data_IF_432425479879
#
_entry.id   IF_432425479879
#
_cell.length_a   1.000
_cell.length_b   1.000
_cell.length_c   1.000
_cell.angle_alpha   90.00
_cell.angle_beta   90.00
_cell.angle_gamma   90.00
#
_symmetry.space_group_name_H-M   'P 1'
#
loop_
_entity.id
_entity.type
_entity.pdbx_description
1 polymer ?
#
# COMPACT_ATOMS: atom_id res chain seq x y z
N UNK A 1 -25.96 8.01 34.39
CA UNK A 1 -25.87 7.05 33.83
C UNK A 1 -25.63 5.55 32.96
N UNK A 2 -26.65 4.70 32.73
CA UNK A 2 -26.71 3.28 32.27
C UNK A 2 -25.08 3.01 31.91
N UNK A 3 -24.39 2.04 32.26
CA UNK A 3 -23.05 1.82 31.47
C UNK A 3 -23.33 0.92 30.23
N UNK A 4 -24.71 1.06 29.12
CA UNK A 4 -24.59 0.53 28.44
C UNK A 4 -24.15 1.66 27.28
N UNK A 5 -25.03 2.96 27.77
CA UNK A 5 -25.12 3.81 27.37
C UNK A 5 -23.43 4.69 27.14
N UNK A 6 -22.86 4.38 28.27
CA UNK A 6 -21.37 4.98 28.58
C UNK A 6 -20.30 4.00 27.41
N UNK A 7 -20.51 2.69 27.08
CA UNK A 7 -20.29 1.31 26.32
C UNK A 7 -20.86 2.45 24.95
N UNK A 8 -21.64 2.37 24.17
CA UNK A 8 -22.27 3.13 23.15
C UNK A 8 -21.67 4.19 23.11
N UNK A 9 -21.34 5.31 23.39
CA UNK A 9 -20.60 6.56 23.78
C UNK A 9 -19.37 6.49 23.26
N UNK A 10 -18.51 5.75 23.68
CA UNK A 10 -17.49 5.17 23.72
C UNK A 10 -17.26 4.31 22.63
N UNK A 11 -17.89 3.15 22.35
CA UNK A 11 -17.53 3.02 21.33
C UNK A 11 -17.79 3.85 19.93
N UNK A 12 -18.69 4.68 19.78
CA UNK A 12 -18.99 5.63 18.49
C UNK A 12 -18.10 6.89 18.79
N UNK A 13 -17.31 7.11 20.03
CA UNK A 13 -15.88 7.66 20.00
C UNK A 13 -14.81 7.27 19.53
N UNK A 14 -14.56 5.66 19.57
CA UNK A 14 -13.56 5.02 19.25
C UNK A 14 -13.82 4.90 17.56
N UNK A 15 -14.81 5.13 16.83
CA UNK A 15 -14.97 4.97 15.37
C UNK A 15 -14.60 6.14 14.94
N UNK A 16 -14.14 7.69 15.39
CA UNK A 16 -13.81 8.89 14.75
C UNK A 16 -12.54 8.69 14.94
N UNK A 17 -11.89 8.22 15.69
CA UNK A 17 -10.11 8.10 16.25
C UNK A 17 -9.80 7.31 15.00
N UNK A 18 -8.52 8.12 14.13
CA UNK A 18 -7.61 6.84 13.04
C UNK A 18 -6.72 6.00 13.98
N UNK A 19 -6.85 5.22 13.23
CA UNK A 19 -5.61 4.08 13.90
C UNK A 19 -4.56 3.59 12.96
N UNK A 20 -3.82 3.12 13.70
CA UNK A 20 -1.97 3.05 13.20
C UNK A 20 -2.21 2.05 12.38
N UNK A 21 -2.01 1.66 11.54
CA UNK A 21 -1.44 0.91 10.21
C UNK A 21 0.05 0.28 11.01
N UNK A 22 0.57 0.89 10.55
CA UNK A 22 2.08 0.93 10.59
C UNK A 22 2.56 2.09 11.40
N UNK A 23 4.16 2.50 11.74
CA UNK A 23 4.90 3.43 11.98
C UNK A 23 4.35 5.22 11.30
N UNK A 24 4.11 4.55 10.11
CA UNK A 24 4.27 5.73 9.19
C UNK A 24 2.30 5.48 8.21
N UNK A 25 2.18 4.62 8.69
CA UNK A 25 0.46 4.86 7.91
C UNK A 25 -0.60 4.84 9.12
N UNK A 26 -0.79 5.66 8.80
CA UNK A 26 -2.40 5.79 9.42
C UNK A 26 -3.47 5.60 8.76
N UNK A 27 -4.98 5.13 9.10
CA UNK A 27 -5.74 5.31 8.81
C UNK A 27 -7.75 5.39 9.41
N UNK A 28 -8.39 6.19 8.61
CA UNK A 28 -9.58 6.51 9.81
C UNK A 28 -10.48 6.95 8.55
N UNK A 29 -11.79 7.35 9.43
CA UNK A 29 -12.86 8.10 8.30
C UNK A 29 -12.74 9.47 8.03
N UNK A 30 -13.23 10.04 7.21
CA UNK A 30 -13.23 11.66 6.04
C UNK A 30 -13.10 12.40 7.61
N UNK A 31 -13.70 12.16 9.05
CA UNK A 31 -13.88 13.45 10.00
C UNK A 31 -12.52 13.19 10.76
N UNK A 32 -11.51 12.19 10.38
CA UNK A 32 -10.01 12.61 10.92
C UNK A 32 -9.40 13.46 10.38
N UNK A 33 -9.86 14.24 9.25
CA UNK A 33 -9.68 15.41 8.63
C UNK A 33 -9.72 16.48 9.40
N UNK A 34 -10.73 16.65 10.52
CA UNK A 34 -10.63 17.97 11.56
C UNK A 34 -10.27 17.49 12.99
N UNK A 35 -9.36 16.31 12.85
CA UNK A 35 -8.94 16.40 14.26
C UNK A 35 -6.94 16.99 14.39
N UNK A 36 -6.99 18.24 14.21
CA UNK A 36 -5.86 18.75 13.53
C UNK A 36 -4.83 18.53 14.93
N UNK A 37 -4.93 18.39 15.86
CA UNK A 37 -4.03 17.66 17.43
C UNK A 37 -3.27 16.79 16.84
N UNK A 38 -4.29 15.59 16.71
CA UNK A 38 -3.79 13.80 16.15
C UNK A 38 -2.59 14.00 14.72
N UNK A 39 -3.17 14.96 13.65
CA UNK A 39 -2.25 15.18 12.65
C UNK A 39 -1.30 15.97 12.81
N UNK A 40 -1.21 16.82 13.48
CA UNK A 40 0.13 17.56 13.91
C UNK A 40 1.04 16.60 14.93
N UNK A 41 0.26 15.79 15.99
CA UNK A 41 1.01 15.54 16.66
C UNK A 41 1.43 13.80 15.92
N UNK A 42 1.24 12.99 15.12
CA UNK A 42 1.63 12.38 14.28
C UNK A 42 2.54 12.59 13.11
N UNK A 43 2.69 14.25 12.93
CA UNK A 43 2.55 14.50 11.62
C UNK A 43 2.55 14.52 10.64
N UNK A 44 1.19 13.97 10.38
CA UNK A 44 0.75 13.95 9.20
C UNK A 44 0.90 14.81 8.21
N UNK A 45 1.20 14.47 7.07
CA UNK A 45 1.85 15.30 5.91
C UNK A 45 0.70 15.01 4.53
N UNK A 46 0.96 13.42 3.89
CA UNK A 46 0.40 12.89 2.97
C UNK A 46 -0.97 12.77 3.32
N UNK A 47 -1.89 12.33 2.62
CA UNK A 47 -3.49 12.16 2.59
C UNK A 47 -3.61 11.54 1.61
N UNK A 48 -4.43 10.44 1.57
CA UNK A 48 -4.75 9.36 0.62
C UNK A 48 -6.27 8.98 0.76
N UNK A 49 -7.25 9.38 -0.11
CA UNK A 49 -8.67 9.51 -0.11
C UNK A 49 -8.81 8.36 -0.58
N UNK A 50 -9.61 7.40 -0.32
CA UNK A 50 -10.42 6.21 -1.13
C UNK A 50 -11.83 6.66 -0.80
N UNK A 51 -12.44 5.88 -2.26
CA UNK A 51 -13.89 5.69 -2.73
C UNK A 51 -14.63 7.11 -2.41
N UNK A 52 -13.93 8.29 -2.24
CA UNK A 52 -14.42 9.58 -1.87
C UNK A 52 -13.97 10.43 -3.57
N UNK A 53 -15.89 10.87 -3.69
CA UNK A 53 -15.42 11.61 -5.09
C UNK A 53 -14.53 12.93 -4.95
N UNK A 54 -13.93 13.38 -6.14
CA UNK A 54 -12.28 14.06 -6.43
C UNK A 54 -13.34 15.90 -5.63
N UNK A 55 -14.13 16.01 -5.79
CA UNK A 55 -15.27 17.08 -5.90
C UNK A 55 -15.44 17.34 -4.21
N UNK A 56 -15.93 16.26 -3.63
CA UNK A 56 -16.08 16.12 -1.83
C UNK A 56 -15.11 16.51 -1.48
N UNK A 57 -13.57 16.09 -2.19
CA UNK A 57 -12.39 15.78 -1.25
C UNK A 57 -11.71 17.38 -1.00
N UNK A 58 -11.86 17.62 -2.76
CA UNK A 58 -11.53 19.04 -2.90
C UNK A 58 -12.10 20.56 -1.88
N UNK A 59 -13.29 20.04 -1.36
CA UNK A 59 -14.29 20.84 -0.43
C UNK A 59 -13.60 20.56 0.60
N UNK A 60 -13.66 19.64 0.94
CA UNK A 60 -13.05 19.57 2.59
C UNK A 60 -11.04 20.02 2.85
N UNK A 61 -10.66 19.52 1.64
CA UNK A 61 -9.19 20.86 1.88
C UNK A 61 -8.75 21.80 1.59
N UNK A 62 -10.04 22.38 0.90
CA UNK A 62 -9.85 23.85 1.04
C UNK A 62 -9.63 24.65 2.10
N UNK A 63 -9.79 24.41 3.21
CA UNK A 63 -9.36 24.87 4.32
C UNK A 63 -8.28 24.29 4.94
N UNK A 64 -7.51 23.61 4.74
CA UNK A 64 -6.47 22.72 4.55
C UNK A 64 -4.97 23.93 4.67
N UNK A 65 -3.69 24.20 5.18
CA UNK A 65 -2.81 24.36 4.62
C UNK A 65 -1.92 24.20 3.52
N UNK A 66 -2.42 24.36 2.44
CA UNK A 66 -2.28 23.88 1.28
C UNK A 66 -0.28 24.04 0.94
N UNK A 67 0.38 24.54 1.31
CA UNK A 67 2.11 24.20 1.51
C UNK A 67 2.48 22.93 1.96
N UNK A 68 1.91 22.32 3.46
CA UNK A 68 2.50 21.34 4.40
C UNK A 68 2.04 20.09 4.19
N UNK A 69 0.76 20.17 3.10
CA UNK A 69 0.14 18.57 2.98
C UNK A 69 -0.12 18.60 1.54
N UNK A 70 0.20 17.10 0.80
CA UNK A 70 -0.27 16.56 0.05
C UNK A 70 -1.57 15.35 -0.60
N UNK A 71 -2.03 15.61 -0.98
CA UNK A 71 -3.54 14.54 -0.91
C UNK A 71 -3.47 14.21 -2.25
N UNK A 72 -3.75 12.66 -2.37
CA UNK A 72 -4.18 12.23 -3.48
C UNK A 72 -5.35 10.86 -3.66
N UNK A 73 -6.30 11.16 -4.75
CA UNK A 73 -7.49 10.34 -4.11
C UNK A 73 -7.54 9.37 -5.39
N UNK A 74 -7.84 8.28 -4.46
CA UNK A 74 -8.35 7.13 -5.52
C UNK A 74 -10.08 7.31 -6.18
N UNK A 75 -10.45 7.67 -6.90
CA UNK A 75 -11.80 7.90 -7.68
C UNK A 75 -11.80 7.46 -8.85
N UNK A 76 -12.36 6.39 -8.88
CA UNK A 76 -12.52 5.43 -10.16
C UNK A 76 -13.61 6.16 -10.98
N UNK A 77 -14.74 7.01 -10.69
CA UNK A 77 -15.89 7.26 -11.37
C UNK A 77 -14.96 8.97 -11.53
N UNK A 78 -13.69 9.54 -11.49
CA UNK A 78 -13.55 10.66 -11.61
C UNK A 78 -13.54 10.93 -13.31
N UNK A 79 -14.55 11.74 -13.89
CA UNK A 79 -14.13 12.04 -15.27
C UNK A 79 -14.75 13.70 -15.21
N UNK A 80 -13.36 14.03 -15.95
CA UNK A 80 -13.24 15.54 -16.10
C UNK A 80 -14.81 16.28 -17.07
N UNK A 81 -15.45 15.13 -17.65
CA UNK A 81 -16.54 15.77 -18.87
C UNK A 81 -17.70 15.85 -17.58
N UNK A 82 -17.96 15.69 -16.66
CA UNK A 82 -19.05 15.56 -16.16
C UNK A 82 -19.48 16.69 -15.76
N UNK A 83 -20.74 17.76 -15.95
CA UNK A 83 -21.18 18.45 -16.02
C UNK A 83 -20.94 19.40 -14.62
N UNK A 84 -20.27 19.69 -14.73
CA UNK A 84 -19.80 20.24 -13.14
C UNK A 84 -20.20 22.08 -12.89
N UNK A 85 -20.87 22.59 -12.04
CA UNK A 85 -21.09 23.72 -12.21
C UNK A 85 -19.62 24.58 -12.49
N UNK A 86 -19.73 25.60 -12.85
CA UNK A 86 -18.50 27.06 -12.95
C UNK A 86 -17.55 26.94 -11.92
N UNK A 87 -18.04 27.18 -10.92
CA UNK A 87 -17.71 27.37 -9.13
C UNK A 87 -16.76 25.99 -8.94
N UNK A 88 -17.37 24.57 -9.02
CA UNK A 88 -17.07 23.78 -8.84
C UNK A 88 -15.69 22.90 -9.95
N UNK A 89 -15.72 23.30 -10.85
CA UNK A 89 -15.09 22.74 -11.82
C UNK A 89 -13.55 23.66 -12.19
N UNK A 90 -13.40 24.90 -11.17
CA UNK A 90 -12.20 26.03 -10.83
C UNK A 90 -11.70 25.31 -9.27
N UNK A 91 -12.81 24.80 -8.12
CA UNK A 91 -12.18 24.64 -7.41
C UNK A 91 -11.68 22.68 -7.43
N UNK A 92 -12.17 22.24 -8.20
CA UNK A 92 -11.48 20.59 -8.70
C UNK A 92 -10.13 20.70 -9.73
N UNK A 93 -9.96 21.93 -10.60
CA UNK A 93 -8.83 22.35 -11.29
C UNK A 93 -7.97 22.90 -10.35
N UNK A 94 -8.08 23.88 -9.46
CA UNK A 94 -7.44 24.12 -8.49
C UNK A 94 -6.49 23.37 -7.65
N UNK A 95 -7.45 22.78 -7.21
CA UNK A 95 -7.17 21.34 -6.02
C UNK A 95 -6.02 20.31 -6.78
N UNK A 96 -6.62 20.10 -8.05
CA UNK A 96 -5.75 18.66 -9.36
C UNK A 96 -4.69 19.37 -9.35
N UNK A 97 -4.30 20.88 -10.02
CA UNK A 97 -3.46 21.30 -10.15
C UNK A 97 -2.06 21.51 -8.89
N UNK A 98 -2.44 21.84 -7.95
CA UNK A 98 -1.84 22.24 -7.16
C UNK A 98 -1.28 20.98 -6.04
N UNK A 99 -1.58 19.68 -6.24
CA UNK A 99 -1.54 18.62 -5.72
C UNK A 99 -0.54 17.85 -6.71
N UNK A 100 -1.14 17.73 -7.92
CA UNK A 100 -0.51 16.85 -9.09
C UNK A 100 0.89 17.40 -9.11
N UNK A 101 1.43 18.84 -8.78
CA UNK A 101 2.17 19.46 -8.90
C UNK A 101 3.55 19.25 -7.76
N UNK A 102 2.93 19.14 -6.97
CA UNK A 102 3.41 18.64 -5.37
C UNK A 102 3.80 17.24 -5.37
N UNK A 103 3.05 16.21 -5.73
CA UNK A 103 3.48 15.22 -6.22
C UNK A 103 4.27 14.85 -7.13
N UNK A 104 4.40 15.60 -8.44
CA UNK A 104 5.15 15.52 -9.51
C UNK A 104 6.73 15.83 -9.18
N UNK A 105 6.90 16.90 -7.90
CA UNK A 105 8.02 16.81 -8.03
C UNK A 105 8.67 16.43 -6.75
N UNK A 106 8.00 15.82 -6.34
CA UNK A 106 8.08 14.67 -4.99
C UNK A 106 8.67 13.47 -5.71
N UNK A 107 7.96 12.90 -6.60
CA UNK A 107 8.47 11.69 -7.34
C UNK A 107 9.60 12.06 -8.06
N UNK A 108 10.04 13.15 -8.75
CA UNK A 108 11.21 13.46 -9.26
C UNK A 108 12.34 13.83 -8.43
N UNK A 109 12.12 14.48 -7.28
CA UNK A 109 13.46 14.80 -6.38
C UNK A 109 13.56 13.37 -6.07
N UNK A 110 12.87 12.43 -5.24
CA UNK A 110 13.65 11.10 -4.99
C UNK A 110 14.28 9.89 -6.38
N UNK A 111 13.73 10.31 -7.28
CA UNK A 111 14.16 9.80 -8.54
C UNK A 111 15.40 10.46 -8.71
N UNK A 112 15.92 11.67 -8.60
CA UNK A 112 17.04 12.24 -8.42
C UNK A 112 18.20 12.38 -7.53
N UNK A 113 17.69 11.91 -6.59
CA UNK A 113 18.40 11.33 -5.36
C UNK A 113 18.88 10.46 -5.40
N UNK A 114 18.21 9.08 -6.39
CA UNK A 114 18.45 8.03 -6.71
C UNK A 114 19.21 7.86 -7.59
N UNK A 115 19.92 8.76 -8.15
CA UNK A 115 20.78 8.37 -10.04
C UNK A 115 21.53 9.17 -9.49
N UNK A 116 21.91 9.97 -8.30
CA UNK A 116 22.88 11.33 -7.50
C UNK A 116 24.02 10.49 -6.71
N UNK A 117 23.61 9.43 -6.20
CA UNK A 117 24.02 9.08 -4.11
C UNK A 117 24.20 9.97 -3.74
N UNK A 118 23.98 11.23 -3.55
CA UNK A 118 23.99 12.24 -2.73
C UNK A 118 23.18 11.96 -1.65
N UNK A 119 22.74 11.35 -0.83
CA UNK A 119 23.09 11.80 0.56
C UNK A 119 23.67 11.26 1.79
N UNK A 120 24.85 11.52 1.84
CA UNK A 120 25.91 11.25 2.33
C UNK A 120 25.65 11.22 3.71
N UNK A 121 25.00 11.76 4.33
CA UNK A 121 24.95 12.36 6.11
C UNK A 121 23.65 11.50 7.07
N UNK A 122 23.05 10.68 6.45
CA UNK A 122 22.47 9.90 7.36
C UNK A 122 21.67 8.61 6.98
N UNK A 123 22.70 7.45 6.24
CA UNK A 123 22.27 6.27 5.55
C UNK A 123 23.53 5.85 5.68
N UNK A 124 23.30 4.87 6.84
CA UNK A 124 24.14 3.65 6.96
C UNK A 124 24.27 2.47 6.47
N UNK A 125 23.24 2.59 5.42
CA UNK A 125 22.85 1.26 4.76
C UNK A 125 22.83 1.41 3.21
N UNK A 126 23.32 1.04 2.47
CA UNK A 126 22.93 0.73 1.08
C UNK A 126 21.15 0.69 0.63
N UNK A 127 20.77 1.77 0.50
CA UNK A 127 19.10 1.43 0.34
C UNK A 127 19.48 0.59 -1.32
N UNK A 128 18.15 -0.31 -0.96
CA UNK A 128 17.72 -0.92 -2.51
C UNK A 128 17.42 0.32 -3.10
N UNK A 129 17.87 0.39 -4.98
CA UNK A 129 17.24 0.76 -5.56
C UNK A 129 15.97 1.33 -5.68
N UNK A 130 15.49 2.57 -5.87
CA UNK A 130 13.98 3.15 -5.75
C UNK A 130 13.45 2.47 -6.84
N UNK A 131 13.33 1.68 -7.97
CA UNK A 131 12.87 1.07 -8.85
C UNK A 131 12.91 -0.10 -8.39
N UNK A 132 13.34 -1.03 -7.74
CA UNK A 132 13.84 -2.02 -7.33
C UNK A 132 12.52 -2.17 -6.22
N UNK A 133 11.68 -1.32 -5.58
CA UNK A 133 10.69 -1.06 -4.66
C UNK A 133 9.73 -0.50 -5.11
N UNK A 134 9.31 -0.17 -6.50
CA UNK A 134 8.19 0.37 -6.83
C UNK A 134 7.48 -0.52 -7.89
N UNK A 135 6.06 -0.60 -8.22
CA UNK A 135 5.53 -1.30 -9.33
C UNK A 135 5.44 -0.43 -10.64
N UNK A 136 5.72 0.68 -10.35
CA UNK A 136 5.68 1.54 -11.63
C UNK A 136 6.58 2.39 -11.59
N UNK A 137 7.29 3.27 -12.35
CA UNK A 137 8.36 4.40 -12.66
C UNK A 137 7.54 5.17 -11.95
N UNK A 138 8.75 5.71 -10.99
CA UNK A 138 8.24 7.02 -10.04
C UNK A 138 7.70 8.22 -11.04
N UNK A 139 7.90 8.63 -12.37
CA UNK A 139 7.62 9.34 -13.49
C UNK A 139 6.18 9.01 -13.88
N UNK A 140 5.39 8.08 -13.98
CA UNK A 140 4.01 7.63 -13.63
C UNK A 140 3.22 8.93 -13.04
N UNK A 141 3.49 9.37 -11.87
CA UNK A 141 2.88 9.84 -10.30
C UNK A 141 2.84 11.36 -10.92
N UNK A 142 2.29 11.78 -11.87
CA UNK A 142 2.42 13.16 -12.44
C UNK A 142 0.44 13.79 -12.03
N UNK A 143 -0.06 12.78 -11.65
CA UNK A 143 -1.82 13.38 -11.31
C UNK A 143 -2.13 12.86 -10.09
N UNK A 144 -2.35 13.82 -8.91
CA UNK A 144 -2.50 13.54 -7.72
C UNK A 144 -4.36 12.69 -7.47
N UNK A 145 -5.01 12.48 -8.95
CA UNK A 145 -6.04 11.86 -8.99
C UNK A 145 -6.18 10.57 -9.41
N UNK A 146 -6.30 9.40 -9.31
CA UNK A 146 -6.19 8.27 -8.83
C UNK A 146 -7.29 7.29 -9.72
N UNK A 147 -7.28 7.26 -11.01
CA UNK A 147 -8.68 6.37 -11.73
C UNK A 147 -8.35 5.25 -12.08
N UNK A 148 -7.25 4.54 -11.60
CA UNK A 148 -6.72 3.19 -11.55
C UNK A 148 -8.07 2.39 -11.31
N UNK A 149 -8.08 1.06 -11.96
CA UNK A 149 -9.34 -0.26 -11.53
C UNK A 149 -8.28 -1.50 -11.43
N UNK A 150 -8.96 -2.38 -10.78
CA UNK A 150 -8.22 -3.99 -10.97
C UNK A 150 -6.65 -3.86 -9.81
N UNK A 151 -5.38 -4.86 -10.71
CA UNK A 151 -4.41 -4.89 -9.70
C UNK A 151 -3.85 -3.79 -10.29
N UNK A 152 -4.02 -2.65 -10.99
CA UNK A 152 -2.99 -1.56 -11.32
C UNK A 152 -3.70 -0.62 -10.02
N UNK A 153 -4.99 -0.03 -9.47
CA UNK A 153 -4.99 0.52 -8.00
C UNK A 153 -4.48 -0.03 -6.82
N UNK A 154 -4.26 -1.35 -6.53
CA UNK A 154 -3.24 -1.72 -5.34
C UNK A 154 -1.41 -1.58 -5.99
N UNK A 155 -1.46 -1.73 -7.07
CA UNK A 155 0.12 -1.03 -7.56
C UNK A 155 0.07 0.24 -7.59
N UNK A 156 -0.55 1.32 -7.78
CA UNK A 156 -0.33 2.44 -7.32
C UNK A 156 -0.56 2.81 -6.10
N UNK A 157 -1.20 2.40 -5.41
CA UNK A 157 -1.51 2.70 -4.04
C UNK A 157 -0.11 2.21 -3.16
N UNK A 158 0.39 1.26 -3.31
CA UNK A 158 1.35 0.81 -2.35
C UNK A 158 2.87 1.59 -2.95
N UNK A 159 2.92 1.94 -4.11
CA UNK A 159 3.84 2.44 -4.67
C UNK A 159 4.03 4.37 -4.06
N UNK A 160 2.61 4.94 -4.03
CA UNK A 160 2.83 5.95 -3.33
C UNK A 160 3.03 6.07 -1.52
N UNK A 161 2.51 4.76 -1.08
CA UNK A 161 3.06 4.97 0.26
C UNK A 161 4.49 4.66 0.83
N UNK A 162 5.12 3.98 -0.52
CA UNK A 162 6.26 3.72 -0.34
C UNK A 162 7.09 5.09 -1.05
N UNK A 163 6.75 5.39 -1.83
CA UNK A 163 7.18 7.30 -2.05
C UNK A 163 7.01 8.61 -1.18
N UNK A 164 6.00 8.18 -0.35
CA UNK A 164 5.68 8.36 0.50
C UNK A 164 6.64 8.47 2.30
N UNK A 165 6.92 6.93 2.03
CA UNK A 165 7.80 6.88 3.14
C UNK A 165 9.01 7.28 2.65
N UNK A 166 9.60 6.91 2.12
CA UNK A 166 11.35 7.54 1.19
C UNK A 166 10.93 9.31 1.45
N UNK A 167 10.07 9.51 1.24
CA UNK A 167 10.43 10.78 1.17
C UNK A 167 10.94 11.67 2.29
N UNK A 168 10.08 11.04 3.84
CA UNK A 168 11.11 11.38 5.14
C UNK A 168 9.99 12.38 5.34
N UNK A 169 9.16 13.02 4.65
CA UNK A 169 8.65 14.36 4.84
C UNK A 169 7.45 14.46 5.84
N UNK A 170 6.95 13.22 6.67
CA UNK A 170 5.92 13.31 7.59
C UNK A 170 4.86 12.01 6.74
N UNK A 171 4.19 11.12 8.08
CA UNK A 171 3.25 10.17 7.74
C UNK A 171 2.43 10.78 7.09
N UNK A 172 1.74 9.51 6.99
CA UNK A 172 0.29 9.32 5.99
C UNK A 172 -1.07 8.93 6.87
N UNK A 173 -2.12 9.17 6.30
CA UNK A 173 -3.25 9.28 6.29
C UNK A 173 -4.10 8.73 5.28
N UNK A 174 -4.74 7.59 5.22
CA UNK A 174 -5.58 7.13 4.32
C UNK A 174 -7.03 6.85 4.95
N UNK A 175 -7.65 7.49 4.60
CA UNK A 175 -9.39 7.70 4.65
C UNK A 175 -10.34 7.49 3.90
N UNK A 176 -11.35 7.13 4.00
CA UNK A 176 -12.67 7.09 2.94
C UNK A 176 -13.76 7.34 3.70
N UNK A 177 -14.89 7.81 3.39
CA UNK A 177 -16.58 8.26 4.01
C UNK A 177 -16.19 7.69 5.58
N UNK A 178 -16.08 6.70 5.68
CA UNK A 178 -16.70 5.84 6.95
C UNK A 178 -15.62 5.47 7.82
N UNK A 179 -14.32 5.04 7.06
CA UNK A 179 -13.30 4.80 7.56
C UNK A 179 -13.08 2.92 7.91
N UNK A 180 -14.46 2.10 7.25
CA UNK A 180 -15.01 0.91 7.16
C UNK A 180 -14.67 0.56 6.12
N UNK A 181 -14.69 1.10 4.64
CA UNK A 181 -15.65 0.81 3.26
C UNK A 181 -14.35 -0.53 2.59
N UNK A 182 -15.20 -0.95 1.97
CA UNK A 182 -14.43 -2.34 1.25
C UNK A 182 -13.02 -2.19 1.06
N UNK A 183 -13.08 -1.09 0.36
CA UNK A 183 -12.07 -0.51 -0.70
C UNK A 183 -11.38 -0.49 0.14
N UNK A 184 -10.97 0.17 1.48
CA UNK A 184 -10.16 1.06 1.82
C UNK A 184 -9.50 -0.42 3.12
N UNK A 185 -10.08 -1.53 3.07
CA UNK A 185 -9.77 -2.65 3.97
C UNK A 185 -8.85 -3.66 2.96
N UNK A 186 -9.42 -3.77 1.57
CA UNK A 186 -8.69 -3.82 0.46
C UNK A 186 -7.11 -3.19 0.49
N UNK A 187 -7.60 -2.21 0.27
CA UNK A 187 -6.10 -1.80 -0.27
C UNK A 187 -4.66 -1.54 1.33
N UNK A 188 -5.32 -1.55 2.92
CA UNK A 188 -4.76 -1.51 3.47
C UNK A 188 -4.09 -3.19 3.70
N UNK A 189 -5.00 -4.14 3.67
CA UNK A 189 -4.76 -5.73 3.51
C UNK A 189 -3.61 -5.66 2.64
N UNK A 190 -3.96 -5.37 1.47
CA UNK A 190 -2.65 -5.07 0.14
C UNK A 190 -0.99 -4.87 0.66
N UNK A 191 -1.40 -3.62 1.63
CA UNK A 191 -0.27 -2.94 1.88
C UNK A 191 0.71 -3.91 3.13
N UNK A 192 -0.20 -4.55 4.14
CA UNK A 192 0.50 -5.60 5.05
C UNK A 192 1.29 -6.59 4.34
N UNK A 193 0.10 -7.33 2.85
CA UNK A 193 1.24 -8.15 2.83
C UNK A 193 1.81 -7.96 2.29
N UNK A 194 1.97 -6.81 1.48
CA UNK A 194 3.63 -6.49 0.33
C UNK A 194 4.59 -5.98 1.48
N UNK A 195 4.30 -5.28 2.64
CA UNK A 195 5.26 -5.55 3.28
C UNK A 195 5.94 -6.66 4.53
N UNK A 196 4.95 -7.54 4.64
CA UNK A 196 5.10 -8.69 5.09
C UNK A 196 4.91 -10.17 4.56
N UNK A 197 6.08 -10.47 3.63
CA UNK A 197 5.66 -11.70 2.56
C UNK A 197 5.62 -12.82 3.11
N UNK A 198 5.43 -13.09 5.11
CA UNK A 198 4.92 -14.02 5.91
C UNK A 198 3.39 -14.04 5.83
N UNK A 199 3.32 -12.79 5.79
CA UNK A 199 1.53 -12.79 6.06
C UNK A 199 1.04 -13.71 4.86
N UNK A 200 -0.10 -14.22 5.56
CA UNK A 200 -1.49 -14.46 4.54
C UNK A 200 -2.30 -13.22 4.54
N UNK A 201 -3.02 -13.29 2.98
CA UNK A 201 -4.25 -12.43 3.33
C UNK A 201 -5.05 -12.08 4.03
N UNK A 202 -5.41 -13.33 4.94
CA UNK A 202 -6.28 -13.64 5.63
C UNK A 202 -5.90 -12.72 6.95
N UNK A 203 -4.89 -12.93 7.57
CA UNK A 203 -4.05 -12.72 8.58
C UNK A 203 -3.83 -11.35 8.13
N UNK A 204 -3.30 -10.71 6.89
CA UNK A 204 -3.25 -9.09 6.89
C UNK A 204 -4.79 -8.81 7.15
N UNK A 205 -5.80 -9.11 7.04
CA UNK A 205 -7.56 -9.03 6.60
C UNK A 205 -7.89 -8.78 8.32
N UNK A 206 -7.45 -10.03 8.94
CA UNK A 206 -7.49 -9.90 11.00
C UNK A 206 -6.47 -9.02 11.35
N UNK A 207 -5.73 -8.39 11.05
CA UNK A 207 -4.99 -7.45 11.59
C UNK A 207 -5.72 -6.09 11.54
N UNK A 208 -5.86 -5.57 9.84
CA UNK A 208 -6.76 -4.73 10.46
C UNK A 208 -8.18 -4.59 10.79
N UNK A 209 -8.60 -5.59 10.76
CA UNK A 209 -9.89 -5.99 11.62
C UNK A 209 -9.84 -5.72 13.40
N UNK A 210 -8.66 -5.97 13.57
CA UNK A 210 -7.98 -5.91 15.20
C UNK A 210 -8.23 -4.59 15.54
N UNK A 211 -7.58 -3.41 14.53
CA UNK A 211 -6.98 -2.29 14.94
C UNK A 211 -8.39 -1.69 14.86
N UNK A 212 -9.56 -1.61 14.07
CA UNK A 212 -10.67 -1.39 13.97
C UNK A 212 -11.79 -2.10 13.92
N UNK A 213 -12.17 -2.42 15.22
CA UNK A 213 -13.35 -3.58 15.05
C UNK A 213 -14.37 -3.31 14.62
N UNK A 214 -15.02 -2.03 14.16
CA UNK A 214 -16.30 -1.50 13.15
C UNK A 214 -15.99 -1.94 12.09
N UNK A 215 -14.68 -2.38 11.54
CA UNK A 215 -15.15 -3.22 10.12
C UNK A 215 -15.80 -4.64 10.14
N UNK A 216 -15.88 -5.01 11.54
CA UNK A 216 -17.07 -6.09 11.44
C UNK A 216 -17.83 -6.73 10.23
N UNK A 217 -18.64 -5.37 9.79
CA UNK A 217 -19.31 -5.48 8.78
C UNK A 217 -18.96 -6.01 7.49
N UNK A 218 -17.50 -6.02 6.97
CA UNK A 218 -16.93 -6.09 5.87
C UNK A 218 -16.69 -7.91 5.97
N UNK A 219 -17.13 -8.72 4.84
CA UNK A 219 -17.07 -10.27 4.49
C UNK A 219 -15.61 -10.36 4.19
N UNK A 220 -14.84 -11.44 5.02
CA UNK A 220 -13.59 -11.54 3.91
C UNK A 220 -13.53 -11.94 2.51
N UNK A 221 -14.59 -12.82 2.20
CA UNK A 221 -14.63 -12.87 0.83
C UNK A 221 -14.97 -11.42 -0.04
N UNK A 222 -16.10 -10.69 -0.17
CA UNK A 222 -15.93 -9.24 -0.64
C UNK A 222 -14.92 -8.24 -0.66
N UNK A 223 -13.62 -8.45 0.63
CA UNK A 223 -12.58 -7.99 0.05
C UNK A 223 -11.27 -8.42 -0.35
N UNK A 224 -11.02 -9.96 -0.25
CA UNK A 224 -10.60 -10.76 -1.36
C UNK A 224 -10.86 -10.81 -2.92
N UNK A 225 -11.91 -10.47 -3.13
CA UNK A 225 -12.90 -10.67 -4.70
C UNK A 225 -12.96 -9.08 -4.87
N UNK A 226 -12.43 -8.32 -4.10
CA UNK A 226 -12.56 -6.55 -4.65
C UNK A 226 -11.29 -6.30 -5.31
N UNK A 227 -12.00 -6.34 -6.40
CA UNK A 227 -11.42 -5.19 -8.12
C UNK A 227 -9.99 -5.83 -8.18
N UNK A 228 -9.44 -6.97 -8.28
CA UNK A 228 -8.14 -7.14 -8.80
C UNK A 228 -7.29 -7.71 -7.81
N UNK A 229 -7.44 -7.62 -6.41
CA UNK A 229 -6.79 -7.85 -5.31
C UNK A 229 -5.51 -9.17 -5.34
N UNK A 230 -6.32 -9.73 -5.55
CA UNK A 230 -5.91 -11.33 -5.93
C UNK A 230 -4.58 -11.22 -6.69
N UNK A 231 -5.35 -10.65 -8.19
CA UNK A 231 -4.05 -10.72 -9.59
C UNK A 231 -2.86 -9.71 -8.89
N UNK A 232 -3.37 -8.60 -8.37
CA UNK A 232 -1.81 -7.85 -8.04
C UNK A 232 -0.92 -8.57 -7.13
N UNK A 233 -1.95 -9.58 -6.07
CA UNK A 233 -0.56 -9.96 -5.14
C UNK A 233 0.20 -11.32 -5.86
N UNK A 234 -0.50 -12.02 -6.67
CA UNK A 234 0.09 -12.85 -7.44
C UNK A 234 1.15 -12.34 -8.50
N UNK A 235 0.53 -11.47 -9.33
CA UNK A 235 1.98 -10.50 -9.83
C UNK A 235 3.16 -9.85 -8.99
N UNK A 236 2.57 -9.18 -7.71
CA UNK A 236 3.77 -8.84 -6.38
C UNK A 236 4.73 -10.02 -6.42
N UNK A 237 4.17 -11.13 -5.84
CA UNK A 237 5.07 -12.28 -6.02
C UNK A 237 6.04 -12.45 -6.80
N UNK A 238 5.50 -12.72 -7.90
CA UNK A 238 6.19 -13.26 -9.12
C UNK A 238 7.01 -11.81 -9.32
N UNK A 239 7.59 -10.85 -9.05
CA UNK A 239 8.22 -9.73 -9.29
C UNK A 239 9.28 -9.58 -8.13
N UNK A 240 8.83 -10.18 -6.74
CA UNK A 240 10.16 -10.44 -5.34
C UNK A 240 10.48 -11.61 -5.87
N UNK A 241 10.42 -12.72 -6.52
CA UNK A 241 10.87 -13.46 -6.85
C UNK A 241 12.09 -13.99 -7.62
N UNK A 242 13.61 -14.07 -7.81
CA UNK A 242 14.21 -13.91 -8.76
C UNK A 242 14.82 -14.93 -9.42
N UNK A 243 14.06 -16.05 -9.12
CA UNK A 243 14.14 -17.31 -9.50
C UNK A 243 13.10 -18.67 -10.52
N UNK A 244 12.03 -16.91 -11.26
CA UNK A 244 11.30 -16.88 -12.30
C UNK A 244 11.34 -16.45 -13.38
N UNK A 245 12.67 -15.37 -13.15
CA UNK A 245 13.28 -14.57 -14.41
C UNK A 245 13.85 -15.43 -15.62
N UNK A 246 13.27 -16.93 -15.80
CA UNK A 246 13.70 -17.18 -17.03
C UNK A 246 12.35 -16.79 -18.18
N UNK A 247 12.78 -15.43 -18.63
CA UNK A 247 12.90 -15.22 -20.17
C UNK A 247 11.03 -15.27 -20.38
N UNK A 248 10.22 -14.20 -20.37
CA UNK A 248 9.19 -13.28 -21.12
C UNK A 248 8.81 -12.11 -19.73
N UNK A 249 9.60 -11.10 -20.39
CA UNK A 249 9.26 -9.77 -20.18
C UNK A 249 7.82 -9.19 -20.95
N UNK A 250 6.29 -9.05 -20.62
CA UNK A 250 5.25 -8.36 -21.54
C UNK A 250 6.04 -7.50 -21.48
N UNK A 251 6.03 -7.33 -23.48
CA UNK A 251 6.58 -6.93 -24.16
C UNK A 251 5.51 -5.48 -24.13
N UNK A 252 6.01 -4.18 -23.51
CA UNK A 252 5.52 -2.79 -23.80
C UNK A 252 4.44 -3.04 -25.21
N UNK A 253 3.96 -1.56 -25.63
CA UNK A 253 3.09 -2.16 -27.01
C UNK A 253 4.12 -1.05 -27.75
N UNK A 254 4.81 -1.45 -28.94
CA UNK A 254 6.10 -0.66 -29.84
C UNK A 254 5.41 -0.03 -30.65
N UNK A 255 5.49 1.25 -30.43
CA UNK A 255 5.00 2.24 -32.31
C UNK A 255 5.63 1.61 -33.12
N UNK A 256 4.74 1.68 -33.97
CA UNK A 256 4.88 1.11 -35.63
C UNK A 256 4.72 2.57 -35.94
N UNK A 257 6.13 2.54 -36.49
CA UNK A 257 6.58 3.37 -37.70
C UNK A 257 8.00 2.61 -38.47
N UNK A 258 7.98 2.60 -39.67
CA UNK A 258 8.43 2.04 -40.30
C UNK A 258 10.07 2.20 -41.01
N UNK A 259 10.04 1.38 -42.16
CA UNK A 259 11.27 1.40 -43.33
C UNK A 259 12.86 1.12 -42.91
N UNK A 260 13.00 -0.45 -44.04
CA UNK A 260 14.45 -0.46 -44.48
C UNK A 260 15.80 -1.27 -44.59
N UNK A 261 15.49 -2.32 -44.56
CA UNK A 261 16.94 -2.89 -45.40
C UNK A 261 17.99 -3.47 -44.95
N UNK A 262 18.02 -5.09 -45.58
CA UNK A 262 19.48 -5.81 -46.18
C UNK A 262 20.59 -5.91 -45.31
N UNK A 263 21.06 -6.95 -44.96
CA UNK A 263 22.38 -7.95 -45.48
C UNK A 263 22.56 -8.89 -44.84
N UNK A 264 22.47 -10.42 -45.25
CA UNK A 264 23.07 -11.25 -45.81
C UNK A 264 24.34 -11.65 -44.67
N UNK A 265 24.53 -13.15 -45.13
CA UNK A 265 25.85 -13.99 -44.81
C UNK A 265 26.12 -14.74 -43.79
N UNK A 266 25.92 -16.23 -44.12
CA UNK A 266 26.71 -17.38 -43.92
C UNK A 266 26.60 -17.95 -42.14
N UNK A 267 25.69 -19.46 -42.10
CA UNK A 267 26.56 -20.73 -41.80
C UNK A 267 28.05 -21.01 -40.63
N UNK A 268 27.54 -22.12 -39.67
CA UNK A 268 28.34 -23.02 -39.15
C UNK A 268 27.70 -23.90 -38.33
N UNK A 269 28.13 -24.67 -38.78
CA UNK A 269 27.57 -26.12 -38.45
C UNK A 269 28.42 -26.91 -37.34
N UNK A 270 27.40 -27.70 -36.42
CA UNK A 270 28.02 -28.64 -36.07
C UNK A 270 26.88 -29.69 -35.10
N UNK A 271 26.39 -30.84 -35.16
CA UNK A 271 25.93 -31.84 -34.58
C UNK A 271 27.14 -32.65 -33.73
N UNK A 272 26.19 -32.81 -32.27
CA UNK A 272 27.23 -33.99 -31.76
C UNK A 272 26.24 -34.34 -30.65
N UNK A 273 25.90 -35.74 -31.12
CA UNK A 273 24.81 -36.85 -30.32
C UNK A 273 26.05 -37.37 -29.31
N UNK A 274 25.69 -37.70 -28.13
CA UNK A 274 26.11 -39.19 -27.74
C UNK A 274 25.26 -39.38 -26.58
N UNK A 275 24.53 -40.58 -26.92
CA UNK A 275 23.96 -40.91 -25.70
C UNK A 275 24.43 -41.64 -24.63
N UNK A 276 24.39 -42.29 -23.27
CA UNK A 276 24.34 -43.19 -22.51
C UNK A 276 23.46 -43.14 -21.57
N UNK A 277 22.81 -44.26 -21.44
CA UNK A 277 21.84 -45.04 -20.23
C UNK A 277 22.34 -45.44 -19.35
N UNK A 278 22.42 -45.70 -18.08
CA UNK A 278 22.46 -46.48 -17.47
C UNK A 278 21.39 -46.80 -16.63
N UNK A 279 20.74 -47.92 -15.94
CA UNK A 279 19.74 -48.02 -15.20
C UNK A 279 20.04 -48.80 -13.59
N UNK A 280 19.43 -47.71 -12.41
CA UNK A 280 19.20 -48.67 -11.11
C UNK A 280 20.02 -49.43 -10.02
N UNK A 281 19.69 -49.30 -9.42
CA UNK A 281 18.24 -49.62 -8.03
C UNK A 281 18.22 -49.31 -6.66
N UNK A 282 16.65 -49.49 -5.97
CA UNK A 282 16.29 -49.10 -5.03
C UNK A 282 17.06 -49.32 -3.52
N UNK A 283 16.05 -49.08 -2.87
CA UNK A 283 15.91 -49.26 -1.10
C UNK A 283 16.09 -48.15 -0.26
N UNK A 284 15.20 -47.90 1.12
CA UNK A 284 13.89 -48.74 1.45
C UNK A 284 13.67 -48.01 2.45
N UNK A 285 11.96 -47.21 2.62
CA UNK A 285 11.07 -47.67 3.93
C UNK A 285 11.54 -47.12 5.40
N UNK A 286 11.17 -46.77 5.59
CA UNK A 286 11.26 -46.17 7.21
C UNK A 286 9.84 -45.31 7.93
N UNK A 287 9.27 -45.82 8.32
CA UNK A 287 7.65 -45.93 9.24
C UNK A 287 7.90 -45.27 10.66
N UNK A 288 7.01 -44.87 11.32
CA UNK A 288 6.36 -44.57 12.57
C UNK A 288 6.99 -43.87 13.95
N UNK A 289 6.12 -42.84 14.31
CA UNK A 289 5.87 -42.78 15.57
C UNK A 289 6.08 -41.31 16.91
N UNK A 290 5.01 -40.22 16.57
CA UNK A 290 4.34 -40.31 18.01
C UNK A 290 5.34 -39.39 19.11
N UNK A 291 4.81 -38.61 19.32
CA UNK A 291 4.70 -38.12 21.16
C UNK A 291 5.59 -37.56 21.67
N UNK A 292 5.42 -36.48 22.28
CA UNK A 292 6.11 -35.40 23.38
C UNK A 292 5.08 -33.93 23.67
N UNK A 293 4.28 -34.19 24.46
CA UNK A 293 3.53 -32.52 25.09
C UNK A 293 4.49 -31.15 24.90
N UNK A 294 3.07 -30.07 25.41
CA UNK A 294 3.94 -29.15 25.50
C UNK A 294 4.25 -28.79 26.91
N UNK A 295 5.39 -28.07 26.92
CA UNK A 295 5.54 -28.07 28.49
C UNK A 295 5.24 -26.68 28.67
N UNK A 296 3.67 -26.16 29.81
CA UNK A 296 3.41 -25.64 30.36
C UNK A 296 4.40 -24.39 31.06
N UNK A 297 4.33 -23.12 31.11
CA UNK A 297 5.38 -21.97 31.50
C UNK A 297 4.37 -21.42 32.28
N UNK A 298 4.45 -21.50 33.46
CA UNK A 298 3.86 -21.08 34.68
C UNK A 298 4.01 -19.28 34.70
N UNK A 299 3.31 -18.75 34.88
CA UNK A 299 3.11 -17.26 35.28
C UNK A 299 3.10 -17.09 36.17
N UNK A 300 4.09 -16.31 37.04
CA UNK A 300 3.88 -15.99 38.66
C UNK A 300 3.38 -14.71 38.66
N UNK A 301 2.28 -14.40 39.19
CA UNK A 301 1.48 -13.27 39.43
C UNK A 301 2.27 -12.53 40.60
N UNK A 302 3.18 -10.94 40.49
CA UNK A 302 3.79 -10.16 41.46
C UNK A 302 2.09 -9.51 41.76
N UNK A 303 2.11 -9.62 42.90
CA UNK A 303 1.21 -8.71 43.93
C UNK A 303 1.65 -7.77 44.02
N UNK A 304 0.09 -6.49 43.67
CA UNK A 304 0.55 -4.84 44.14
C UNK A 304 0.37 -5.04 45.53
N UNK A 305 1.16 -4.54 46.52
CA UNK A 305 0.44 -3.76 47.81
C UNK A 305 1.12 -2.31 48.02
N UNK A 306 -0.11 -1.66 48.47
CA UNK A 306 -0.41 -0.38 48.67
C UNK A 306 0.46 0.36 49.50
N UNK A 307 0.98 1.33 49.22
CA UNK A 307 1.87 2.09 50.21
C UNK A 307 0.63 3.21 49.96
N UNK A 308 0.33 3.84 51.71
CA UNK A 308 -0.41 4.81 52.08
C UNK A 308 -0.01 6.00 52.30
N UNK A 309 -0.31 6.82 51.80
CA UNK A 309 -0.13 8.31 52.79
C UNK A 309 -0.37 8.44 54.15
N UNK A 310 -0.10 9.20 54.99
CA UNK A 310 -0.98 10.27 55.54
C UNK A 310 0.05 11.34 55.60
N UNK A 311 -0.88 12.66 55.67
CA UNK A 311 -0.57 13.94 56.15
C UNK A 311 -0.10 14.74 54.99
#
# INVERSE_FOLDING_TARGET
MSFHHQFTLASAKNQLIPQQLTNNVFFGPLNALSQREFIQENRIRFFVAVGIATKRVAQYCRDMPARDCLVVNFDSEFSPQVSLSATELELVSQYSQQHSTSLSQLAAGLAGDAATGCTADSRLTPQPELDQQLHNSPAQYTCNIVTSQGAQKFASFNDLLTLFKLSGSGNVLVFSSNGNDEDLVALLSSHVVITNSSASLLEAFQYVKSLRPSINQCQPDSVFWCQGLMEYLEGSRSYNNPFYDNGMSPASPLSTTGVTSNAFVTKRRNSWSSDCEEECPNSATGTISVSGTPKTRRIAAIRADNMALPH
#
